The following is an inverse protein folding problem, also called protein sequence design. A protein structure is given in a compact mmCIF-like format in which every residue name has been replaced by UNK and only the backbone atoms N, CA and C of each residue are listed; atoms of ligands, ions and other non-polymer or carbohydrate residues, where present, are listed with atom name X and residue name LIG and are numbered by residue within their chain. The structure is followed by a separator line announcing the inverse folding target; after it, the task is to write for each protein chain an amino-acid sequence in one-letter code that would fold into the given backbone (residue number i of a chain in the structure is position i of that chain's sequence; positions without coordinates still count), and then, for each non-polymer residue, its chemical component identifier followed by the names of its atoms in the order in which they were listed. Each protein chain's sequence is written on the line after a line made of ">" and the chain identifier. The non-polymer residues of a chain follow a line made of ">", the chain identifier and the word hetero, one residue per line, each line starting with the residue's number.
data_IF_929147301848
#
_entry.id   IF_929147301848
#
_cell.length_a   1.000
_cell.length_b   1.000
_cell.length_c   1.000
_cell.angle_alpha   90.00
_cell.angle_beta   90.00
_cell.angle_gamma   90.00
#
_symmetry.space_group_name_H-M   'P 1'
#
loop_
_entity.id
_entity.type
_entity.pdbx_description
1 polymer ?
#
# COMPACT_ATOMS: atom_id res chain seq x y z
N UNK A 1 3.33 -1.81 -10.51
CA UNK A 1 2.86 -1.15 -11.67
C UNK A 1 1.37 -1.36 -11.48
N UNK A 2 0.87 -0.29 -11.53
CA UNK A 2 -0.96 0.47 -10.97
C UNK A 2 -1.61 -0.87 -11.90
N UNK A 3 -2.84 -1.55 -11.59
CA UNK A 3 -3.23 -2.32 -12.73
C UNK A 3 -4.88 -1.90 -12.34
N UNK A 4 -5.63 -1.18 -11.76
CA UNK A 4 -6.38 -0.87 -12.15
C UNK A 4 -6.80 0.70 -11.06
N UNK A 5 -8.07 1.75 -11.16
CA UNK A 5 -7.95 2.59 -10.28
C UNK A 5 -9.49 2.28 -10.48
N UNK A 6 -10.39 2.27 -9.49
CA UNK A 6 -11.65 1.94 -8.83
C UNK A 6 -11.97 3.19 -8.57
N UNK A 7 -13.46 3.29 -8.87
CA UNK A 7 -14.29 4.55 -7.80
C UNK A 7 -14.22 3.74 -6.21
N UNK A 8 -14.55 5.00 -5.41
CA UNK A 8 -14.02 4.62 -3.75
C UNK A 8 -15.33 3.81 -3.85
N UNK A 9 -16.31 3.77 -3.83
CA UNK A 9 -17.83 3.15 -3.47
C UNK A 9 -17.29 1.56 -3.79
N UNK A 10 -16.61 1.36 -4.83
CA UNK A 10 -16.20 -0.19 -5.05
C UNK A 10 -15.09 -0.69 -3.91
N UNK A 11 -14.30 -0.30 -3.70
CA UNK A 11 -13.15 -0.47 -2.47
C UNK A 11 -14.04 -0.77 -1.67
N UNK A 12 -12.93 -2.25 -0.97
CA UNK A 12 -13.28 -2.31 0.44
C UNK A 12 -13.37 -1.66 1.28
N UNK A 13 -13.80 -1.72 2.53
CA UNK A 13 -14.62 -0.63 3.47
C UNK A 13 -14.18 -1.27 5.33
N UNK A 14 -13.95 -0.59 6.18
CA UNK A 14 -13.95 -1.01 6.85
C UNK A 14 -15.42 -0.66 8.15
N UNK A 15 -15.39 -1.07 9.33
CA UNK A 15 -16.78 -1.58 9.74
C UNK A 15 -17.11 0.16 9.97
N UNK A 16 -16.56 0.90 10.40
CA UNK A 16 -16.65 2.21 10.38
C UNK A 16 -17.29 3.36 8.74
N UNK A 17 -17.27 2.59 8.20
CA UNK A 17 -17.41 3.05 6.48
C UNK A 17 -15.72 3.44 5.99
N UNK A 18 -14.96 3.25 6.22
CA UNK A 18 -13.93 3.96 5.69
C UNK A 18 -13.30 2.91 4.57
N UNK A 19 -13.12 3.76 3.43
CA UNK A 19 -12.60 2.95 1.58
C UNK A 19 -10.98 2.61 2.68
N UNK A 20 -10.57 1.68 1.53
CA UNK A 20 -9.45 1.00 1.09
C UNK A 20 -8.58 1.84 0.26
N UNK A 21 -7.57 2.46 0.56
CA UNK A 21 -6.96 3.37 -1.05
C UNK A 21 -5.75 2.37 -1.71
N UNK A 22 -5.56 0.74 -1.26
CA UNK A 22 -4.36 0.34 -2.26
C UNK A 22 -4.76 -0.95 -1.60
N UNK A 23 -5.13 -2.19 -2.44
CA UNK A 23 -4.76 -3.68 -2.31
C UNK A 23 -3.90 -4.03 -2.61
N UNK A 24 -2.75 -4.95 -2.25
CA UNK A 24 -1.93 -5.60 -2.60
C UNK A 24 -2.09 -7.02 -2.24
N UNK A 25 -1.18 -7.81 -3.13
CA UNK A 25 -1.51 -9.09 -2.71
C UNK A 25 -0.58 -9.91 -1.97
N UNK A 26 -1.38 -10.62 -0.92
CA UNK A 26 -0.62 -11.16 0.20
C UNK A 26 0.68 -12.41 -0.42
N UNK A 27 0.55 -12.97 -1.34
CA UNK A 27 1.38 -13.81 -1.76
C UNK A 27 2.82 -13.55 -2.37
N UNK A 28 2.79 -12.29 -2.34
CA UNK A 28 4.56 -11.97 -2.47
C UNK A 28 5.07 -12.02 -0.98
N UNK A 29 4.73 -11.19 -0.02
CA UNK A 29 5.30 -11.74 1.47
C UNK A 29 6.28 -13.29 1.43
N UNK A 30 5.28 -13.82 1.42
CA UNK A 30 6.26 -15.20 1.48
C UNK A 30 7.49 -15.46 0.43
N UNK A 31 6.89 -15.43 -0.78
CA UNK A 31 7.72 -15.96 -1.96
C UNK A 31 8.92 -14.97 -2.04
N UNK A 32 8.59 -13.61 -1.53
CA UNK A 32 9.78 -12.70 -1.11
C UNK A 32 10.16 -12.85 0.23
N UNK A 33 10.28 -13.26 1.05
CA UNK A 33 10.59 -13.39 2.76
C UNK A 33 11.28 -11.91 3.60
N UNK A 34 9.77 -10.99 2.71
CA UNK A 34 9.67 -9.89 3.42
C UNK A 34 8.90 -9.13 4.08
N UNK A 35 8.87 -9.59 5.40
CA UNK A 35 8.46 -10.16 6.44
C UNK A 35 8.01 -8.44 7.17
N UNK A 36 8.79 -7.72 6.76
CA UNK A 36 8.98 -5.90 7.16
C UNK A 36 8.05 -5.32 6.79
N UNK A 37 7.27 -5.66 5.76
CA UNK A 37 6.03 -5.13 4.56
C UNK A 37 5.03 -4.89 5.85
N UNK A 38 4.35 -6.07 6.69
CA UNK A 38 3.50 -6.10 7.33
C UNK A 38 4.05 -5.76 8.73
N UNK A 39 5.03 -5.63 9.13
CA UNK A 39 5.37 -4.91 10.07
C UNK A 39 5.00 -3.43 9.85
N UNK A 40 5.91 -2.62 8.88
CA UNK A 40 5.50 -1.40 9.16
C UNK A 40 3.89 -1.10 8.59
N UNK A 41 3.29 -2.26 8.15
CA UNK A 41 1.58 -2.01 7.67
C UNK A 41 1.36 -1.77 9.09
N UNK A 42 1.55 -2.64 10.06
CA UNK A 42 0.90 -2.35 11.60
C UNK A 42 1.49 -1.13 12.19
N UNK A 43 2.94 -1.33 12.27
CA UNK A 43 3.56 0.39 12.85
C UNK A 43 2.59 1.37 12.68
N UNK A 44 2.10 1.46 11.11
CA UNK A 44 2.04 2.91 10.57
C UNK A 44 0.20 2.81 10.83
N UNK A 45 -0.39 1.87 11.07
CA UNK A 45 -1.37 1.71 11.62
C UNK A 45 -1.69 2.24 13.18
N UNK A 46 -0.81 1.91 13.62
CA UNK A 46 -0.46 2.52 15.40
C UNK A 46 -0.27 3.13 15.00
N UNK A 47 0.91 4.20 14.46
CA UNK A 47 1.02 5.63 14.35
C UNK A 47 -0.44 6.31 14.13
N UNK A 48 -1.02 6.02 13.16
CA UNK A 48 -2.12 7.08 12.53
C UNK A 48 -3.26 7.02 13.85
N UNK A 49 -3.01 5.92 14.96
CA UNK A 49 -4.01 6.03 15.71
C UNK A 49 -4.00 6.72 16.95
N UNK A 50 -2.35 7.11 17.00
CA UNK A 50 -1.64 7.51 17.97
C UNK A 50 -1.63 6.49 19.26
N UNK A 51 -0.39 5.41 19.51
CA UNK A 51 0.02 4.35 20.94
C UNK A 51 0.43 5.92 21.63
N UNK A 52 0.01 4.76 23.28
CA UNK A 52 0.47 5.82 24.19
C UNK A 52 2.23 5.50 24.07
N UNK A 53 3.01 6.29 23.97
CA UNK A 53 3.97 6.59 24.34
C UNK A 53 4.11 7.29 25.38
N UNK A 54 4.10 7.05 26.35
CA UNK A 54 3.76 7.80 27.92
C UNK A 54 4.02 9.55 27.71
N UNK A 55 3.98 10.07 26.37
CA UNK A 55 4.27 11.26 26.72
C UNK A 55 2.26 12.02 25.83
N UNK A 56 1.72 10.95 26.11
CA UNK A 56 0.31 11.50 26.65
C UNK A 56 -0.61 12.72 25.82
N UNK A 57 -0.75 11.58 24.81
CA UNK A 57 -1.83 12.68 23.39
C UNK A 57 -2.34 11.70 23.10
N UNK A 58 -3.64 11.26 23.61
CA UNK A 58 -4.62 9.76 22.52
C UNK A 58 -5.45 10.56 22.51
N UNK A 59 -5.88 10.87 20.98
CA UNK A 59 -7.13 11.58 20.15
C UNK A 59 -8.11 11.01 20.66
N UNK A 60 -9.35 12.45 20.68
CA UNK A 60 -10.66 11.32 20.89
C UNK A 60 -11.20 10.54 20.33
N UNK A 61 -11.97 9.15 20.67
CA UNK A 61 -12.63 8.22 19.87
C UNK A 61 -13.09 8.86 18.37
N UNK A 62 -12.47 8.78 17.64
CA UNK A 62 -13.18 8.95 15.80
C UNK A 62 -12.42 10.17 15.39
N UNK A 63 -11.62 10.93 16.19
CA UNK A 63 -10.59 11.86 15.51
C UNK A 63 -9.42 11.65 14.79
N UNK A 64 -9.62 10.05 14.61
CA UNK A 64 -8.49 9.27 14.06
C UNK A 64 -8.18 9.70 12.43
N UNK A 65 -9.41 10.02 11.94
CA UNK A 65 -9.84 10.30 10.89
C UNK A 65 -8.71 11.73 10.03
N UNK A 66 -9.08 12.63 10.83
CA UNK A 66 -8.53 14.04 10.70
C UNK A 66 -7.18 14.58 11.41
N UNK A 67 -6.92 13.34 12.29
CA UNK A 67 -5.51 13.76 12.91
C UNK A 67 -4.21 13.44 12.12
N UNK A 68 -3.28 14.07 12.28
CA UNK A 68 -2.16 13.85 11.45
C UNK A 68 -1.01 12.62 12.59
N UNK A 69 -1.15 11.60 11.66
CA UNK A 69 0.39 10.80 12.36
C UNK A 69 1.01 10.67 13.41
N UNK A 70 1.19 10.40 14.49
CA UNK A 70 2.44 10.44 14.97
C UNK A 70 3.57 9.81 14.23
N UNK A 71 4.61 10.48 14.42
CA UNK A 71 6.00 10.04 13.94
C UNK A 71 6.95 9.23 14.70
N UNK A 72 6.79 8.20 13.47
CA UNK A 72 7.76 7.01 14.74
C UNK A 72 8.99 6.77 13.66
N UNK A 73 9.76 6.38 14.62
CA UNK A 73 11.44 6.06 14.03
C UNK A 73 12.13 4.29 14.26
N UNK A 74 12.28 4.00 13.61
CA UNK A 74 12.89 2.78 13.45
C UNK A 74 14.14 2.64 12.53
N UNK A 75 15.37 2.66 13.79
CA UNK A 75 16.75 2.64 13.59
C UNK A 75 16.56 1.02 12.56
N UNK A 76 17.84 1.16 11.86
CA UNK A 76 18.16 0.16 10.46
C UNK A 76 18.44 -1.23 11.58
N UNK A 77 19.49 -0.88 12.85
CA UNK A 77 19.71 -2.48 13.26
C UNK A 77 18.96 -1.87 15.18
N UNK A 78 18.51 -1.12 15.02
CA UNK A 78 18.27 -1.13 17.05
C UNK A 78 17.24 -0.37 16.81
N UNK A 79 16.05 -1.25 15.55
CA UNK A 79 14.50 -1.08 15.25
C UNK A 79 13.30 -1.54 16.33
N UNK A 80 11.87 -1.15 16.00
CA UNK A 80 11.02 -1.84 16.83
C UNK A 80 10.88 -3.23 16.84
N UNK A 81 10.97 -4.03 17.68
CA UNK A 81 10.74 -5.47 17.90
C UNK A 81 9.47 -5.76 17.68
N UNK A 82 9.36 -7.06 17.36
CA UNK A 82 7.68 -7.59 16.86
C UNK A 82 6.79 -7.54 17.91
N UNK A 83 7.44 -7.68 19.34
CA UNK A 83 6.79 -7.64 20.48
C UNK A 83 6.17 -6.39 20.67
N UNK A 84 7.00 -5.68 20.64
CA UNK A 84 6.91 -3.55 21.04
C UNK A 84 5.94 -3.20 20.24
N UNK A 85 5.75 -3.96 18.89
CA UNK A 85 4.59 -3.67 17.79
C UNK A 85 3.41 -4.23 17.88
N UNK A 86 3.73 -5.26 18.23
CA UNK A 86 1.89 -6.43 18.79
C UNK A 86 1.45 -5.62 19.96
N UNK A 87 2.44 -5.36 20.94
CA UNK A 87 2.07 -4.66 22.61
C UNK A 87 1.37 -3.30 22.15
N UNK A 88 2.08 -2.22 21.17
CA UNK A 88 1.51 -1.00 20.75
C UNK A 88 0.05 -1.00 19.97
N UNK A 89 -0.22 -1.93 19.04
CA UNK A 89 -1.22 -2.14 18.56
C UNK A 89 -2.39 -3.12 19.32
N UNK A 90 -2.19 -3.82 20.14
CA UNK A 90 -2.96 -4.35 21.46
C UNK A 90 -3.69 -3.21 22.24
N UNK A 91 -2.61 -2.24 22.46
CA UNK A 91 -2.75 -0.99 23.38
C UNK A 91 -3.60 0.45 22.25
N UNK A 92 -3.63 0.05 20.86
CA UNK A 92 -5.22 0.54 20.09
C UNK A 92 -6.05 -0.05 19.53
N UNK A 93 -5.99 -0.97 19.77
CA UNK A 93 -7.19 -2.55 19.37
C UNK A 93 -7.85 -2.29 20.62
N UNK A 94 -7.50 -1.97 22.22
CA UNK A 94 -8.27 -2.30 22.87
C UNK A 94 -9.06 -0.66 23.57
N UNK A 95 -9.19 0.08 22.72
CA UNK A 95 -9.73 1.43 22.96
C UNK A 95 -10.75 1.58 22.91
N UNK A 96 -11.75 2.25 23.52
CA UNK A 96 -13.35 2.33 23.39
C UNK A 96 -13.57 2.41 22.19
N UNK A 97 -13.77 2.79 21.06
CA UNK A 97 -14.54 2.85 20.01
C UNK A 97 -15.97 2.78 19.63
N UNK A 98 -16.43 3.21 18.59
CA UNK A 98 -17.74 2.20 18.32
C UNK A 98 -17.61 1.14 17.28
N UNK A 99 -16.76 0.62 16.88
CA UNK A 99 -16.40 -0.45 16.38
C UNK A 99 -15.06 -1.06 16.66
N UNK A 100 -14.44 -2.19 16.71
CA UNK A 100 -13.41 -2.64 16.16
C UNK A 100 -12.74 -2.32 14.81
N UNK A 101 -11.82 -1.81 14.93
CA UNK A 101 -11.25 -1.85 13.40
C UNK A 101 -10.28 -2.89 12.96
N UNK A 102 -9.39 -3.13 13.82
CA UNK A 102 -8.04 -3.62 13.68
C UNK A 102 -8.09 -4.79 14.90
N UNK A 103 -7.99 -5.78 14.52
CA UNK A 103 -7.73 -6.45 16.27
C UNK A 103 -6.21 -7.25 16.67
N UNK A 104 -5.92 -7.48 17.58
CA UNK A 104 -4.29 -7.13 18.10
C UNK A 104 -3.26 -8.11 17.40
N UNK A 105 -4.25 -8.77 15.81
CA UNK A 105 -2.99 -9.23 15.56
C UNK A 105 -2.53 -8.17 13.44
N UNK A 106 -3.30 -7.13 13.83
CA UNK A 106 -3.60 -6.55 12.59
C UNK A 106 -4.00 -6.44 11.51
N UNK A 107 -5.26 -7.63 11.93
CA UNK A 107 -6.61 -7.70 11.13
C UNK A 107 -7.98 -7.01 11.36
N UNK A 108 -8.49 -6.17 10.36
CA UNK A 108 -9.31 -6.32 10.17
C UNK A 108 -11.07 -6.93 9.43
N UNK A 109 -12.23 -7.30 10.06
CA UNK A 109 -13.16 -7.27 9.25
C UNK A 109 -13.36 -6.55 7.94
N UNK A 110 -13.32 -6.42 6.62
CA UNK A 110 -13.63 -5.93 5.73
C UNK A 110 -14.63 -6.36 5.05
N UNK A 111 -15.75 -5.31 4.64
CA UNK A 111 -17.20 -5.37 3.66
C UNK A 111 -16.39 -5.30 2.28
N UNK A 112 -16.94 -6.38 1.23
CA UNK A 112 -17.15 -5.30 -0.05
C UNK A 112 -17.88 -4.46 -0.44
N UNK A 113 -17.28 -3.18 -1.04
CA UNK A 113 -18.08 -1.85 -1.53
C UNK A 113 -19.15 -2.22 -2.55
N UNK A 114 -19.07 -3.52 -3.34
CA UNK A 114 -20.35 -3.57 -4.19
C UNK A 114 -21.38 -4.60 -3.76
N UNK A 115 -21.20 -5.54 -2.98
CA UNK A 115 -22.40 -6.16 -2.16
C UNK A 115 -22.29 -5.83 -1.04
N UNK A 116 -21.48 -5.09 -0.02
CA UNK A 116 -22.05 -4.69 1.35
C UNK A 116 -21.88 -6.20 2.19
N UNK A 117 -21.35 -7.41 1.56
CA UNK A 117 -21.05 -8.47 2.27
C UNK A 117 -19.95 -8.36 2.95
N UNK A 118 -19.73 -8.92 4.30
CA UNK A 118 -18.36 -9.34 4.93
C UNK A 118 -17.61 -10.03 4.50
N UNK A 119 -16.06 -9.96 3.85
CA UNK A 119 -15.06 -11.00 3.61
C UNK A 119 -15.13 -12.19 4.59
N UNK A 120 -14.95 -13.73 4.17
CA UNK A 120 -14.82 -14.93 5.12
C UNK A 120 -14.17 -14.53 5.69
N UNK A 121 -12.93 -13.87 5.77
CA UNK A 121 -11.73 -14.23 6.62
C UNK A 121 -11.25 -12.74 6.90
N UNK A 122 -10.60 -12.09 7.83
CA UNK A 122 -10.20 -10.63 8.32
C UNK A 122 -9.22 -10.99 7.45
N UNK A 123 -8.48 -9.46 6.95
CA UNK A 123 -7.73 -9.19 6.28
C UNK A 123 -6.88 -8.11 7.07
N UNK A 124 -5.12 -8.37 6.46
CA UNK A 124 -4.43 -7.46 7.66
C UNK A 124 -4.32 -6.13 6.70
N UNK A 125 -5.02 -4.95 7.69
CA UNK A 125 -5.10 -3.47 7.21
C UNK A 125 -4.16 -2.50 7.94
N UNK A 126 -3.46 -1.62 7.25
CA UNK A 126 -2.70 -0.61 7.79
C UNK A 126 -1.90 0.34 7.34
N UNK A 127 -0.99 1.61 7.47
CA UNK A 127 -0.47 2.41 6.55
C UNK A 127 1.05 1.98 6.01
N UNK A 128 1.36 1.89 4.56
CA UNK A 128 2.72 1.60 4.24
C UNK A 128 2.97 2.82 3.64
N UNK A 129 3.81 3.13 3.50
CA UNK A 129 4.49 4.19 2.40
C UNK A 129 4.86 3.93 1.18
N UNK A 130 4.82 3.95 0.76
CA UNK A 130 4.38 3.97 -1.23
C UNK A 130 5.32 4.81 -1.84
N UNK A 131 6.08 5.01 -2.55
CA UNK A 131 6.97 5.64 -3.53
C UNK A 131 6.12 5.94 -4.56
N UNK A 132 6.48 6.74 -5.57
CA UNK A 132 6.20 6.83 -6.59
C UNK A 132 7.36 6.91 -7.72
N UNK A 133 7.74 5.61 -8.09
CA UNK A 133 8.91 5.52 -9.20
C UNK A 133 8.96 6.32 -10.89
N UNK A 134 10.05 7.00 -10.93
CA UNK A 134 10.35 7.84 -12.58
C UNK A 134 9.88 6.97 -13.34
N UNK A 135 9.61 5.81 -13.22
CA UNK A 135 9.02 4.35 -14.96
C UNK A 135 8.04 5.23 -15.04
N UNK A 136 7.61 6.31 -15.40
CA UNK A 136 6.44 6.30 -16.24
C UNK A 136 5.95 5.40 -17.13
N UNK A 137 4.68 5.34 -17.77
CA UNK A 137 3.81 4.65 -18.76
C UNK A 137 4.21 5.04 -20.38
N UNK A 138 3.93 6.89 -19.85
CA UNK A 138 3.96 7.83 -21.40
C UNK A 138 5.51 7.43 -22.15
N UNK A 139 6.36 7.58 -21.28
CA UNK A 139 7.74 7.13 -21.62
C UNK A 139 8.38 5.89 -22.30
N UNK A 140 7.57 5.31 -21.86
CA UNK A 140 7.62 3.61 -22.48
C UNK A 140 6.91 3.46 -23.83
N UNK A 141 5.38 3.86 -23.62
CA UNK A 141 4.79 3.39 -24.53
C UNK A 141 5.14 4.16 -26.02
N UNK A 142 5.63 3.35 -27.14
CA UNK A 142 6.32 3.55 -28.50
C UNK A 142 5.43 2.69 -29.34
N UNK A 143 5.02 3.45 -30.86
CA UNK A 143 4.76 2.46 -31.65
C UNK A 143 4.77 3.13 -33.08
N UNK A 144 4.78 2.02 -34.02
CA UNK A 144 4.72 2.52 -35.52
C UNK A 144 4.69 1.77 -36.56
N UNK A 145 4.01 2.59 -37.88
CA UNK A 145 3.65 1.88 -38.82
C UNK A 145 4.76 1.70 -39.94
N UNK A 146 5.47 3.13 -40.41
CA UNK A 146 6.32 3.25 -41.39
C UNK A 146 7.06 4.50 -40.50
N UNK A 147 8.41 4.40 -40.88
CA UNK A 147 9.35 5.97 -40.25
C UNK A 147 10.95 5.65 -41.19
N UNK A 148 11.79 5.78 -41.02
CA UNK A 148 13.06 6.33 -41.40
C UNK A 148 13.85 4.77 -41.58
N UNK A 149 14.71 4.71 -42.38
CA UNK A 149 15.30 3.27 -42.58
C UNK A 149 17.26 4.06 -42.93
N UNK A 150 17.45 3.04 -42.55
CA UNK A 150 19.72 3.14 -42.39
C UNK A 150 19.62 2.87 -43.86
N UNK A 151 20.50 3.89 -44.05
CA UNK A 151 21.04 3.91 -45.69
C UNK A 151 21.93 2.87 -45.91
N UNK A 152 22.73 2.33 -44.70
CA UNK A 152 23.43 1.30 -44.66
C UNK A 152 22.88 -0.13 -45.05
N UNK A 153 21.51 -0.67 -43.91
CA UNK A 153 21.65 -1.75 -43.42
C UNK A 153 20.38 -1.98 -44.14
N UNK A 154 18.98 -0.73 -44.53
CA UNK A 154 18.01 -0.41 -45.20
C UNK A 154 17.31 -1.02 -43.88
N UNK A 155 17.64 -1.20 -42.45
CA UNK A 155 16.72 -1.51 -41.78
C UNK A 155 16.18 -0.69 -41.04
N UNK A 156 14.92 -0.64 -40.16
CA UNK A 156 14.21 0.69 -39.62
C UNK A 156 15.14 1.33 -38.50
N UNK A 157 15.34 2.43 -38.03
CA UNK A 157 16.22 3.26 -37.33
C UNK A 157 15.83 2.64 -35.54
N UNK A 158 16.38 2.65 -34.57
CA UNK A 158 16.15 2.24 -33.70
C UNK A 158 15.87 3.31 -32.43
N UNK A 159 14.91 2.89 -31.51
CA UNK A 159 14.62 3.84 -30.27
C UNK A 159 13.43 5.00 -30.40
N UNK A 160 13.10 5.22 -29.73
CA UNK A 160 11.37 6.31 -29.61
C UNK A 160 11.36 7.23 -30.16
N UNK A 161 12.66 8.10 -29.85
CA UNK A 161 13.53 9.42 -30.53
C UNK A 161 13.51 9.63 -31.54
N UNK A 162 13.68 8.34 -32.47
CA UNK A 162 14.23 8.13 -33.74
C UNK A 162 12.47 7.70 -34.55
N UNK A 163 11.94 7.36 -34.29
CA UNK A 163 10.52 6.71 -34.44
C UNK A 163 11.01 5.47 -34.63
N UNK A 164 11.90 4.49 -34.10
CA UNK A 164 12.28 3.65 -34.27
C UNK A 164 11.68 2.55 -34.17
N UNK A 165 11.83 1.39 -34.98
CA UNK A 165 11.00 -0.07 -34.61
C UNK A 165 12.05 -1.34 -33.34
N UNK A 166 10.97 -2.14 -33.20
CA UNK A 166 11.20 -2.54 -32.04
C UNK A 166 12.62 -3.63 -33.09
N UNK A 167 13.92 -3.99 -32.41
CA UNK A 167 14.63 -4.76 -32.79
C UNK A 167 14.15 -6.84 -32.48
N UNK A 168 13.75 -7.15 -33.85
CA UNK A 168 13.89 -8.41 -33.28
C UNK A 168 15.45 -8.95 -32.69
N UNK A 169 14.97 -9.61 -32.34
CA UNK A 169 16.19 -10.71 -31.44
C UNK A 169 16.76 -11.75 -32.58
N UNK A 170 18.02 -12.03 -31.87
CA UNK A 170 18.59 -13.72 -32.88
C UNK A 170 17.63 -14.27 -32.57
#
# INVERSE_FOLDING_TARGET
>A
VISKILPEQDMPFLPDGTPIDIILNPLGVPSRMNLGQVLESHLGWVAKHHFDDHNGHVPAPGAWHDADPQWVSTPVFDGAREDEILEALDSVASRKTEYPLVNKVGKAQLYDGRSGEPYDNEITVGYMYVLKLSHMVDDKIHARSTGPYSMITQQPLGGKAQFGGQRFGE
#
